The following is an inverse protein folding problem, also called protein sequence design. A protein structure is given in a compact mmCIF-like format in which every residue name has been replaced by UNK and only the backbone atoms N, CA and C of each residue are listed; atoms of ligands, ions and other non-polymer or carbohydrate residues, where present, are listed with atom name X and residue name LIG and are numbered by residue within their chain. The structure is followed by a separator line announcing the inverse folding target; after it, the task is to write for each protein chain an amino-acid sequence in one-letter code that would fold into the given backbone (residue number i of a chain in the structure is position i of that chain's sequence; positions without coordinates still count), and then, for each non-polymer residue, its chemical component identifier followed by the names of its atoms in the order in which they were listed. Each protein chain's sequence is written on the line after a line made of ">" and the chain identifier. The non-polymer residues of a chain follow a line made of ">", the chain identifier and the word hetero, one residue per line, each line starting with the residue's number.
data_IF_481954715956
#
_entry.id   IF_481954715956
#
_cell.length_a   1.000
_cell.length_b   1.000
_cell.length_c   1.000
_cell.angle_alpha   90.00
_cell.angle_beta   90.00
_cell.angle_gamma   90.00
#
_symmetry.space_group_name_H-M   'P 1'
#
loop_
_entity.id
_entity.type
_entity.pdbx_description
1 polymer ?
#
# COMPACT_ATOMS: atom_id res chain seq x y z
N UNK A 1 -25.37 -16.48 28.50
CA UNK A 1 -25.23 -15.75 27.12
C UNK A 1 -24.13 -14.42 27.86
N UNK A 2 -23.39 -14.33 27.04
CA UNK A 2 -22.98 -12.92 26.91
C UNK A 2 -22.29 -12.27 25.66
N UNK A 3 -23.40 -11.61 25.47
CA UNK A 3 -23.47 -10.88 24.16
C UNK A 3 -22.54 -9.61 23.91
N UNK A 4 -21.54 -9.75 24.04
CA UNK A 4 -20.69 -8.26 23.81
C UNK A 4 -19.70 -8.41 22.56
N UNK A 5 -20.77 -7.16 22.06
CA UNK A 5 -20.65 -6.58 20.58
C UNK A 5 -19.24 -6.48 20.18
N UNK A 6 -18.60 -7.51 19.24
CA UNK A 6 -17.65 -7.56 18.45
C UNK A 6 -17.93 -5.88 17.08
N UNK A 7 -17.25 -4.94 17.64
CA UNK A 7 -16.81 -3.85 16.98
C UNK A 7 -16.30 -4.90 15.44
N UNK A 8 -17.20 -4.70 14.64
CA UNK A 8 -17.06 -4.93 13.46
C UNK A 8 -16.65 -3.66 12.83
N UNK A 9 -15.97 -2.89 13.11
CA UNK A 9 -15.18 -2.12 12.33
C UNK A 9 -14.56 -1.58 11.35
N UNK A 10 -14.92 -2.99 10.16
CA UNK A 10 -13.84 -2.98 9.51
C UNK A 10 -14.27 -2.65 8.24
N UNK A 11 -15.40 -1.38 8.04
CA UNK A 11 -15.91 -0.56 7.23
C UNK A 11 -14.38 0.21 6.77
N UNK A 12 -13.88 0.04 5.83
CA UNK A 12 -13.04 0.60 5.27
C UNK A 12 -12.53 1.93 5.34
N UNK A 13 -11.47 1.95 6.19
CA UNK A 13 -10.30 2.55 6.42
C UNK A 13 -9.67 2.50 4.96
N UNK A 14 -9.90 3.83 4.36
CA UNK A 14 -8.59 4.09 3.56
C UNK A 14 -7.32 4.58 3.89
N UNK A 15 -6.54 4.03 2.69
CA UNK A 15 -5.13 4.49 2.78
C UNK A 15 -5.31 6.08 3.31
N UNK A 16 -4.13 6.84 4.41
CA UNK A 16 -4.21 7.89 4.38
C UNK A 16 -2.53 8.39 3.44
N UNK A 17 -2.68 9.45 3.54
CA UNK A 17 -1.50 10.32 2.32
C UNK A 17 -0.10 9.68 2.71
N UNK A 18 -0.01 9.58 4.65
CA UNK A 18 0.94 8.78 4.83
C UNK A 18 1.55 7.24 4.29
N UNK A 19 0.01 6.45 4.62
CA UNK A 19 0.24 4.89 4.04
C UNK A 19 0.61 5.40 2.43
N UNK A 20 0.29 6.08 1.74
CA UNK A 20 0.80 6.21 0.18
C UNK A 20 2.61 6.59 0.35
N UNK A 21 2.77 7.19 1.17
CA UNK A 21 3.91 7.60 0.56
C UNK A 21 5.15 6.73 1.01
N UNK A 22 4.48 5.81 2.11
CA UNK A 22 5.26 4.41 2.46
C UNK A 22 5.06 3.38 1.50
N UNK A 23 3.79 2.97 0.69
CA UNK A 23 3.95 2.25 0.08
C UNK A 23 4.50 2.71 -1.47
N UNK A 24 4.56 3.97 -2.41
CA UNK A 24 5.64 4.83 -3.04
C UNK A 24 6.94 4.81 -2.84
N UNK A 25 7.37 4.59 -1.86
CA UNK A 25 8.54 4.43 -1.45
C UNK A 25 9.48 3.12 -1.57
N UNK A 26 8.72 1.85 -1.18
CA UNK A 26 8.69 0.24 -0.82
C UNK A 26 8.81 -0.22 -2.42
N UNK A 27 7.82 0.24 -3.12
CA UNK A 27 7.99 0.15 -4.74
C UNK A 27 9.26 0.57 -5.11
N UNK A 28 9.50 1.86 -5.10
CA UNK A 28 10.57 2.33 -5.51
C UNK A 28 12.02 0.89 -5.22
N UNK A 29 11.49 0.93 -3.91
CA UNK A 29 12.84 0.23 -3.22
C UNK A 29 12.88 -0.99 -3.95
N UNK A 30 11.55 -1.64 -3.74
CA UNK A 30 11.88 -3.45 -4.57
C UNK A 30 12.54 -3.12 -6.15
N UNK A 31 12.07 -1.83 -6.61
CA UNK A 31 12.36 -2.19 -8.20
C UNK A 31 13.31 -1.31 -8.26
N UNK A 32 14.11 -0.81 -7.05
CA UNK A 32 15.76 -0.31 -7.46
C UNK A 32 16.60 -1.53 -7.17
N UNK A 33 15.92 -2.17 -6.14
CA UNK A 33 16.56 -3.70 -6.09
C UNK A 33 16.32 -4.61 -7.10
N UNK A 34 15.70 -4.43 -8.06
CA UNK A 34 15.28 -5.44 -9.29
C UNK A 34 16.02 -4.82 -10.58
N UNK A 35 16.22 -3.72 -10.49
CA UNK A 35 17.12 -2.89 -11.42
C UNK A 35 15.70 -2.48 -12.61
N UNK A 36 14.68 -2.18 -12.14
CA UNK A 36 13.08 -2.00 -12.99
C UNK A 36 12.93 -0.69 -12.71
N UNK A 37 13.02 -0.01 -11.75
CA UNK A 37 12.44 1.53 -11.57
C UNK A 37 13.72 2.12 -11.08
N UNK A 38 13.03 3.47 -11.34
CA UNK A 38 14.26 4.57 -11.18
C UNK A 38 13.75 5.70 -9.39
N UNK A 39 14.57 6.07 -9.19
CA UNK A 39 14.29 7.18 -7.79
C UNK A 39 13.50 7.92 -7.96
N UNK A 40 13.18 8.59 -9.29
CA UNK A 40 12.33 9.57 -9.97
C UNK A 40 10.78 9.16 -9.55
N UNK A 41 10.68 7.48 -9.46
CA UNK A 41 9.14 7.24 -9.59
C UNK A 41 8.09 7.58 -8.03
N UNK A 42 8.79 7.84 -7.06
CA UNK A 42 8.16 7.81 -6.03
C UNK A 42 7.40 9.06 -5.92
N UNK A 43 7.35 10.17 -6.55
CA UNK A 43 6.76 11.09 -6.47
C UNK A 43 4.73 10.64 -7.40
N UNK A 44 5.15 9.99 -8.40
CA UNK A 44 4.58 9.93 -9.20
C UNK A 44 3.29 9.00 -8.51
N UNK A 45 3.92 7.61 -7.61
CA UNK A 45 3.52 6.91 -7.23
C UNK A 45 2.29 7.41 -6.00
N UNK A 46 3.67 7.97 -4.91
CA UNK A 46 2.41 8.85 -4.15
C UNK A 46 1.51 9.15 -4.74
N UNK A 47 1.64 9.86 -5.42
CA UNK A 47 0.31 10.99 -6.37
C UNK A 47 -0.80 9.57 -6.86
N UNK A 48 -0.47 8.79 -7.65
CA UNK A 48 -1.24 7.84 -7.99
C UNK A 48 -2.21 6.80 -6.50
N UNK A 49 -1.28 6.47 -5.63
CA UNK A 49 -1.65 6.13 -4.87
C UNK A 49 -2.81 7.16 -4.21
N UNK A 50 -2.38 8.40 -3.42
CA UNK A 50 -3.46 9.36 -3.33
C UNK A 50 -4.86 9.47 -3.86
N UNK A 51 -4.96 9.32 -5.24
CA UNK A 51 -6.21 9.73 -6.31
C UNK A 51 -6.52 8.58 -6.01
N UNK A 52 -6.02 6.97 -6.55
CA UNK A 52 -6.74 5.80 -6.50
C UNK A 52 -6.89 5.64 -4.54
N UNK A 53 -7.31 6.57 -3.68
CA UNK A 53 -7.42 5.85 -2.62
C UNK A 53 -7.59 4.57 -2.13
N UNK A 54 -6.31 3.74 -2.25
CA UNK A 54 -6.55 2.31 -1.62
C UNK A 54 -7.08 1.84 -0.55
N UNK A 55 -7.33 1.00 -0.41
CA UNK A 55 -8.06 0.27 0.92
C UNK A 55 -6.74 -0.07 1.85
N UNK A 56 -7.08 0.11 2.74
CA UNK A 56 -5.58 0.00 4.07
C UNK A 56 -5.58 -1.14 3.84
N UNK A 57 -6.29 -2.78 3.51
CA UNK A 57 -5.85 -3.74 3.27
C UNK A 57 -4.94 -3.95 1.80
N UNK A 58 -5.13 -2.92 1.17
CA UNK A 58 -4.53 -3.74 -0.33
C UNK A 58 -3.21 -3.30 -0.05
N UNK A 59 -3.04 -1.67 1.10
CA UNK A 59 -1.82 -0.87 1.25
C UNK A 59 -0.52 -1.81 2.19
N UNK A 60 -1.23 -2.69 3.23
CA UNK A 60 -0.49 -3.55 3.62
C UNK A 60 -0.26 -4.60 2.56
N UNK A 61 -1.27 -4.97 1.76
CA UNK A 61 -0.31 -5.94 0.70
C UNK A 61 1.15 -5.72 0.47
N UNK A 62 0.80 -4.41 -0.49
CA UNK A 62 1.48 -4.06 -1.20
C UNK A 62 2.85 -3.55 -0.22
N UNK A 63 2.74 -3.41 1.17
CA UNK A 63 3.90 -3.41 1.94
C UNK A 63 4.76 -4.49 2.50
N UNK A 64 3.55 -5.51 2.46
CA UNK A 64 4.00 -6.93 3.10
C UNK A 64 4.85 -7.64 1.52
N UNK A 65 4.41 -7.11 0.86
CA UNK A 65 5.68 -7.82 -0.86
C UNK A 65 7.01 -7.64 -0.76
N UNK A 66 7.91 -8.31 -1.29
CA UNK A 66 9.52 -8.46 -1.39
C UNK A 66 9.93 -8.35 -2.43
N UNK A 67 9.17 -8.28 -3.79
CA UNK A 67 8.92 -7.66 -5.11
C UNK A 67 8.13 -7.56 -5.53
N UNK A 68 8.13 -6.48 -6.89
CA UNK A 68 7.53 -6.42 -7.65
C UNK A 68 6.22 -7.38 -8.20
N UNK A 69 6.81 -8.54 -8.54
CA UNK A 69 6.05 -9.63 -8.85
C UNK A 69 4.76 -9.96 -8.22
N UNK A 70 5.24 -9.60 -6.01
CA UNK A 70 3.92 -10.36 -5.44
C UNK A 70 3.55 -8.60 -5.30
N UNK A 71 4.00 -7.58 -5.29
CA UNK A 71 3.20 -5.90 -6.03
C UNK A 71 1.73 -6.48 -6.73
N UNK A 72 2.12 -7.05 -7.59
CA UNK A 72 0.82 -7.42 -8.55
C UNK A 72 0.07 -8.22 -8.26
N UNK A 73 0.09 -8.92 -7.40
CA UNK A 73 -0.26 -9.76 -6.72
C UNK A 73 -1.83 -9.29 -5.77
N UNK A 74 -1.68 -8.08 -5.22
CA UNK A 74 -2.64 -7.25 -3.99
C UNK A 74 -3.60 -7.24 -3.77
#
# INVERSE_FOLDING_TARGET
>A
MLVLGVAISSLGCRASADDCREVAQHIVELGQAEGKLNASSADELEQTCAEQRPTRALVQCMLAAQSLAELEGC
#
